data_IF_226577030028
#
_entry.id   IF_226577030028
#
_cell.length_a   1.000
_cell.length_b   1.000
_cell.length_c   1.000
_cell.angle_alpha   90.00
_cell.angle_beta   90.00
_cell.angle_gamma   90.00
#
_symmetry.space_group_name_H-M   'P 1'
#
loop_
_entity.id
_entity.type
_entity.pdbx_description
1 polymer ?
#
# COMPACT_ATOMS: atom_id res chain seq x y z
N UNK A 1 -20.05 5.97 3.51
CA UNK A 1 -20.44 4.54 3.84
C UNK A 1 -19.89 3.11 2.70
N UNK A 2 -19.59 3.59 1.38
CA UNK A 2 -19.28 2.64 0.58
C UNK A 2 -17.78 2.05 1.04
N UNK A 3 -17.25 2.83 1.38
CA UNK A 3 -15.21 2.85 1.26
C UNK A 3 -15.28 1.68 2.54
N UNK A 4 -15.66 2.08 3.70
CA UNK A 4 -15.46 1.14 4.93
C UNK A 4 -16.25 -0.13 4.24
N UNK A 5 -17.46 -0.54 4.31
CA UNK A 5 -17.93 -1.65 3.83
C UNK A 5 -17.05 -2.33 2.57
N UNK A 6 -16.49 -1.83 1.49
CA UNK A 6 -15.45 -1.79 0.51
C UNK A 6 -14.23 -2.51 1.07
N UNK A 7 -13.60 -1.85 1.82
CA UNK A 7 -12.20 -2.10 3.23
C UNK A 7 -12.51 -3.17 4.02
N UNK A 8 -13.83 -3.50 4.50
CA UNK A 8 -13.88 -4.72 5.37
C UNK A 8 -14.33 -5.75 4.66
N UNK A 9 -14.82 -5.64 2.89
CA UNK A 9 -14.94 -6.66 2.10
C UNK A 9 -13.76 -7.45 1.98
N UNK A 10 -12.59 -6.36 1.23
CA UNK A 10 -11.69 -6.68 1.32
C UNK A 10 -10.57 -7.66 2.75
N UNK A 11 -10.71 -7.31 3.70
CA UNK A 11 -10.01 -8.04 5.36
C UNK A 11 -10.66 -9.35 5.20
N UNK A 12 -11.88 -9.15 4.89
CA UNK A 12 -13.11 -10.67 4.81
C UNK A 12 -12.36 -11.49 3.75
N UNK A 13 -12.44 -11.44 2.52
CA UNK A 13 -11.74 -12.24 2.12
C UNK A 13 -10.17 -12.28 1.97
N UNK A 14 -9.66 -11.67 2.83
CA UNK A 14 -8.03 -12.25 3.51
C UNK A 14 -8.14 -13.41 3.96
N UNK A 15 -8.70 -13.01 5.26
CA UNK A 15 -8.88 -14.22 6.09
C UNK A 15 -9.90 -15.68 5.60
N UNK A 16 -10.38 -15.80 4.71
CA UNK A 16 -11.38 -16.27 3.82
C UNK A 16 -10.14 -17.22 3.20
N UNK A 17 -9.46 -16.29 2.55
CA UNK A 17 -8.45 -17.16 1.30
C UNK A 17 -7.31 -17.81 2.36
N UNK A 18 -6.74 -17.33 3.34
CA UNK A 18 -5.59 -17.50 3.96
C UNK A 18 -6.62 -19.02 5.21
N UNK A 19 -7.49 -19.01 5.44
CA UNK A 19 -8.17 -19.94 6.36
C UNK A 19 -8.35 -21.42 5.27
N UNK A 20 -8.28 -21.00 3.53
CA UNK A 20 -8.46 -22.01 2.86
C UNK A 20 -7.27 -22.85 2.50
N UNK A 21 -5.91 -21.84 2.46
CA UNK A 21 -4.90 -22.07 2.40
C UNK A 21 -4.58 -23.13 3.54
N UNK A 22 -5.13 -23.33 4.88
CA UNK A 22 -4.49 -23.94 5.67
C UNK A 22 -5.49 -24.99 6.01
N UNK A 23 -6.70 -25.27 5.55
CA UNK A 23 -7.31 -26.70 5.22
C UNK A 23 -6.68 -27.22 3.91
N UNK A 24 -6.42 -26.87 3.01
CA UNK A 24 -5.73 -27.37 1.91
C UNK A 24 -4.13 -28.17 2.40
N UNK A 25 -3.54 -27.52 3.16
CA UNK A 25 -2.51 -28.20 3.83
C UNK A 25 -2.57 -29.33 3.98
N UNK A 26 -3.78 -29.39 4.75
CA UNK A 26 -4.22 -30.86 6.28
C UNK A 26 -4.54 -31.67 5.22
N UNK A 27 -5.01 -31.50 3.65
CA UNK A 27 -5.50 -32.39 3.13
C UNK A 27 -4.24 -32.93 2.14
N UNK A 28 -3.44 -31.82 1.83
CA UNK A 28 -1.99 -32.56 1.34
C UNK A 28 -0.75 -32.98 2.44
N UNK A 29 -0.87 -34.44 2.99
CA UNK A 29 0.48 -34.71 3.09
C UNK A 29 1.39 -34.62 2.98
N UNK A 30 2.13 -33.95 2.88
CA UNK A 30 3.94 -32.93 2.47
C UNK A 30 4.29 -32.01 1.61
N UNK A 31 2.94 -30.98 2.01
CA UNK A 31 2.77 -29.91 1.03
C UNK A 31 4.75 -28.85 1.48
N UNK A 32 5.25 -28.26 0.46
CA UNK A 32 6.78 -27.74 0.99
C UNK A 32 6.80 -26.47 1.47
N UNK A 33 6.93 -25.72 2.31
CA UNK A 33 6.91 -25.03 3.37
C UNK A 33 6.95 -23.15 2.41
N UNK A 34 8.33 -23.52 1.60
CA UNK A 34 8.06 -22.30 0.35
C UNK A 34 6.69 -22.17 -0.63
N UNK A 35 5.93 -23.39 -0.71
CA UNK A 35 4.68 -23.14 -1.61
C UNK A 35 3.59 -22.96 -0.50
N UNK A 36 3.71 -23.37 0.26
CA UNK A 36 2.62 -22.45 1.59
C UNK A 36 2.73 -21.10 1.71
N UNK A 37 4.28 -20.67 1.40
CA UNK A 37 4.78 -19.06 2.24
C UNK A 37 4.41 -17.75 0.90
N UNK A 38 4.41 -18.67 -0.45
CA UNK A 38 3.71 -18.54 -1.98
C UNK A 38 2.19 -18.21 -2.04
N UNK A 39 1.50 -18.88 -1.43
CA UNK A 39 0.09 -19.04 -1.44
C UNK A 39 -0.44 -18.02 -0.31
N UNK A 40 -0.17 -17.60 0.78
CA UNK A 40 -0.17 -16.45 2.09
C UNK A 40 0.13 -15.39 1.29
N UNK A 41 1.55 -15.43 0.79
CA UNK A 41 1.85 -14.06 -0.07
C UNK A 41 0.73 -13.46 -1.40
N UNK A 42 0.89 -14.30 -1.90
CA UNK A 42 -0.41 -14.17 -3.31
C UNK A 42 -1.99 -13.61 -2.36
N UNK A 43 -2.41 -14.52 -1.23
CA UNK A 43 -3.73 -13.93 -0.48
C UNK A 43 -3.24 -11.97 -0.26
N UNK A 44 -2.43 -11.95 0.62
CA UNK A 44 -1.74 -10.69 0.43
C UNK A 44 -1.72 -9.50 -0.65
N UNK A 45 -0.95 -9.92 -1.61
CA UNK A 45 -0.91 -9.06 -2.76
C UNK A 45 -1.95 -9.16 -3.10
N UNK A 46 -3.42 -9.49 -3.28
CA UNK A 46 -4.94 -9.56 -3.66
C UNK A 46 -5.75 -8.36 -2.23
N UNK A 47 -5.16 -8.33 -1.45
CA UNK A 47 -5.63 -7.72 -0.60
C UNK A 47 -5.36 -6.48 -0.68
N UNK A 48 -3.93 -6.07 -0.81
CA UNK A 48 -3.70 -5.15 -0.90
C UNK A 48 -3.91 -4.28 -2.54
N UNK A 49 -4.22 -4.86 -3.46
CA UNK A 49 -5.29 -4.59 -4.92
C UNK A 49 -6.24 -3.83 -4.44
N UNK A 50 -6.95 -4.87 -3.45
CA UNK A 50 -8.41 -4.69 -3.30
C UNK A 50 -8.88 -3.12 -2.49
N UNK A 51 -7.62 -3.35 -0.93
CA UNK A 51 -7.76 -1.75 -0.60
C UNK A 51 -7.38 -1.08 -1.17
N UNK A 52 -6.25 -0.94 -1.99
CA UNK A 52 -5.55 0.14 -2.96
C UNK A 52 -6.99 1.03 -3.74
N UNK A 53 -7.38 -0.38 -4.19
CA UNK A 53 -8.76 0.11 -5.43
C UNK A 53 -10.28 0.89 -4.86
N UNK A 54 -10.32 0.42 -3.52
CA UNK A 54 -11.35 1.03 -2.65
C UNK A 54 -10.92 2.30 -2.12
N UNK A 55 -9.95 2.36 -1.66
CA UNK A 55 -9.42 4.04 -1.13
C UNK A 55 -9.00 4.70 -2.20
N UNK A 56 -8.63 4.47 -3.29
CA UNK A 56 -7.97 5.66 -4.44
C UNK A 56 -9.55 6.43 -4.72
N UNK A 57 -10.80 6.27 -3.94
CA UNK A 57 -11.99 7.02 -3.77
C UNK A 57 -12.28 7.82 -2.81
N UNK A 58 -11.18 7.71 -1.62
CA UNK A 58 -10.98 8.33 -0.81
C UNK A 58 -11.34 9.85 -0.62
N UNK A 59 -11.98 10.73 -0.15
CA UNK A 59 -12.16 11.95 0.14
C UNK A 59 -11.03 12.75 0.65
N UNK A 60 -10.13 13.90 0.57
CA UNK A 60 -9.33 14.39 1.13
C UNK A 60 -8.83 14.31 2.28
N UNK A 61 -9.86 14.27 3.23
CA UNK A 61 -10.55 14.09 5.02
C UNK A 61 -9.88 13.08 5.36
N UNK A 62 -10.45 11.87 4.53
CA UNK A 62 -10.20 10.64 5.22
C UNK A 62 -9.13 9.88 4.74
N UNK A 63 -8.34 10.83 3.63
CA UNK A 63 -6.89 10.46 3.03
C UNK A 63 -5.72 10.79 3.81
N UNK A 64 -6.36 12.00 4.56
CA UNK A 64 -5.59 12.51 5.73
C UNK A 64 -5.26 12.06 7.27
N UNK A 65 -6.68 11.09 7.30
CA UNK A 65 -6.65 10.18 8.78
C UNK A 65 -6.00 8.78 8.52
N UNK A 66 -6.53 8.56 7.35
CA UNK A 66 -5.78 7.10 6.85
C UNK A 66 -4.37 7.21 6.74
N UNK A 67 -3.54 8.57 6.35
CA UNK A 67 -2.35 8.66 6.11
C UNK A 67 -1.61 8.76 7.42
N UNK A 68 -2.03 9.59 8.74
CA UNK A 68 -1.94 9.52 9.78
C UNK A 68 -2.06 7.71 10.61
N UNK A 69 -2.38 7.35 10.53
CA UNK A 69 -2.92 6.04 11.02
C UNK A 69 -1.66 5.17 10.74
N UNK A 70 -1.31 5.33 8.82
CA UNK A 70 -0.71 4.98 8.46
C UNK A 70 0.95 4.95 8.98
N UNK A 71 1.24 6.27 8.65
CA UNK A 71 2.36 6.39 10.08
C UNK A 71 2.61 5.73 11.44
N UNK A 72 1.39 5.97 12.30
CA UNK A 72 1.29 5.80 13.96
C UNK A 72 1.35 4.01 13.85
N UNK A 73 0.58 3.06 12.78
CA UNK A 73 1.06 1.75 12.82
C UNK A 73 2.52 1.21 12.65
N UNK A 74 3.40 2.09 11.81
CA UNK A 74 4.76 1.89 11.81
C UNK A 74 5.87 1.89 12.89
N UNK A 75 5.21 2.53 13.94
CA UNK A 75 5.55 2.59 15.39
C UNK A 75 5.56 1.25 15.83
N UNK A 76 4.72 0.39 15.03
CA UNK A 76 4.29 -0.96 16.03
C UNK A 76 5.37 -1.83 15.26
N UNK A 77 6.36 -2.72 15.80
CA UNK A 77 6.94 -3.33 15.63
C UNK A 77 6.57 -4.90 15.80
N UNK A 78 5.86 -5.24 14.79
CA UNK A 78 5.42 -6.61 15.25
C UNK A 78 6.50 -7.26 14.36
N UNK A 79 7.10 -8.38 15.03
CA UNK A 79 8.11 -9.40 14.16
C UNK A 79 6.86 -10.15 13.99
N UNK A 80 7.86 -10.96 11.95
CA UNK A 80 6.92 -11.65 11.51
C UNK A 80 5.61 -11.23 10.60
N UNK A 81 5.43 -9.66 10.60
CA UNK A 81 3.76 -9.35 9.86
C UNK A 81 4.03 -10.06 8.74
N UNK A 82 3.22 -9.86 8.07
CA UNK A 82 3.03 -10.27 6.54
C UNK A 82 3.58 -9.16 5.36
N UNK A 83 3.81 -8.14 6.42
CA UNK A 83 4.41 -7.02 5.38
C UNK A 83 5.97 -7.54 5.06
N UNK A 84 6.68 -7.55 6.52
CA UNK A 84 7.87 -8.22 5.75
C UNK A 84 8.15 -9.33 5.49
N UNK A 85 7.37 -10.36 5.67
CA UNK A 85 7.61 -11.81 5.01
C UNK A 85 7.35 -11.91 3.49
N UNK A 86 6.92 -10.96 2.86
CA UNK A 86 6.16 -10.32 1.28
C UNK A 86 6.92 -10.01 0.92
N UNK A 87 7.43 -9.00 1.46
CA UNK A 87 8.16 -8.12 0.83
C UNK A 87 9.45 -8.73 0.01
N UNK A 88 9.99 -9.64 0.80
CA UNK A 88 11.21 -10.40 0.36
C UNK A 88 10.87 -10.89 -1.07
N UNK A 89 9.66 -11.45 -1.64
CA UNK A 89 9.39 -12.07 -2.34
C UNK A 89 9.47 -10.98 -3.97
N UNK A 90 8.62 -10.15 -3.69
CA UNK A 90 9.22 -8.67 -4.63
C UNK A 90 10.60 -8.71 -5.08
N UNK A 91 11.50 -8.88 -4.20
CA UNK A 91 13.28 -8.37 -4.31
C UNK A 91 13.48 -9.81 -5.01
N UNK A 92 12.89 -11.14 -4.93
CA UNK A 92 13.76 -12.49 -5.34
C UNK A 92 12.83 -12.12 -6.77
N UNK A 93 11.71 -11.68 -6.77
CA UNK A 93 11.25 -11.90 -8.04
C UNK A 93 11.71 -10.39 -9.27
N UNK A 94 12.33 -9.64 -8.57
CA UNK A 94 12.89 -8.88 -9.62
C UNK A 94 14.50 -9.03 -9.34
N UNK A 95 15.18 -9.48 -9.17
CA UNK A 95 16.68 -10.65 -9.14
C UNK A 95 16.34 -11.76 -10.09
N UNK A 96 15.25 -12.71 -10.44
CA UNK A 96 15.05 -13.34 -11.02
C UNK A 96 15.42 -12.79 -12.81
N UNK A 97 14.57 -11.53 -12.48
CA UNK A 97 14.61 -10.54 -13.75
C UNK A 97 15.29 -9.83 -14.41
N UNK A 98 16.51 -9.82 -14.03
CA UNK A 98 17.45 -9.03 -14.49
C UNK A 98 18.56 -9.38 -14.07
N UNK A 99 20.04 -9.25 -14.90
CA UNK A 99 21.55 -9.71 -14.25
C UNK A 99 22.11 -8.65 -13.80
N UNK A 100 22.80 -9.02 -12.69
CA UNK A 100 23.30 -8.32 -11.56
C UNK A 100 23.88 -6.61 -12.37
N UNK A 101 23.29 -5.26 -12.85
CA UNK A 101 23.93 -4.15 -13.16
C UNK A 101 23.76 -3.23 -11.57
N UNK A 102 24.55 -2.88 -11.48
CA UNK A 102 25.26 -2.09 -10.27
C UNK A 102 23.60 -0.39 -10.38
N UNK A 103 23.88 -0.06 -9.10
CA UNK A 103 23.63 1.50 -8.64
C UNK A 103 23.00 2.12 -9.92
N UNK A 104 22.06 2.90 -9.24
CA UNK A 104 20.98 4.14 -9.66
C UNK A 104 19.65 4.29 -8.83
N UNK A 105 19.86 5.42 -7.57
CA UNK A 105 18.64 5.88 -7.02
C UNK A 105 17.69 6.13 -7.49
N UNK A 106 16.33 5.60 -7.95
CA UNK A 106 15.09 6.39 -8.43
C UNK A 106 14.35 6.59 -7.50
N UNK A 107 14.46 8.16 -7.04
CA UNK A 107 13.55 9.07 -6.15
C UNK A 107 12.72 9.16 -6.99
N UNK A 108 11.50 8.58 -6.30
CA UNK A 108 10.10 8.98 -6.79
C UNK A 108 9.75 10.60 -7.15
N UNK A 109 10.01 11.08 -7.71
CA UNK A 109 9.79 12.52 -7.95
C UNK A 109 8.19 12.82 -7.66
N UNK A 110 7.41 12.58 -6.89
CA UNK A 110 5.34 13.30 -6.99
C UNK A 110 5.77 14.43 -7.63
N UNK A 111 5.43 14.31 -8.98
CA UNK A 111 4.60 15.45 -9.54
C UNK A 111 3.35 15.99 -9.01
N UNK A 112 3.12 17.41 -8.27
CA UNK A 112 1.91 17.89 -8.32
C UNK A 112 1.80 18.62 -9.09
N UNK A 113 0.88 18.57 -10.32
CA UNK A 113 0.83 19.39 -11.01
C UNK A 113 0.06 20.63 -10.31
N UNK A 114 0.67 21.35 -9.83
CA UNK A 114 0.20 23.07 -9.10
C UNK A 114 -0.57 23.77 -10.22
N UNK A 115 -2.13 23.31 -10.37
CA UNK A 115 -2.56 23.67 -11.08
C UNK A 115 -3.96 24.53 -10.39
N UNK A 116 -3.21 25.13 -10.15
CA UNK A 116 -4.24 26.36 -8.85
C UNK A 116 -4.00 27.88 -9.31
N UNK A 117 -4.93 28.04 -10.67
CA UNK A 117 -5.31 29.13 -11.17
C UNK A 117 -6.13 30.05 -9.56
N UNK A 118 -5.19 30.86 -9.23
CA UNK A 118 -5.87 31.29 -7.94
C UNK A 118 -4.76 32.54 -7.07
N UNK A 119 -3.62 32.86 -7.61
CA UNK A 119 -3.45 33.66 -6.47
C UNK A 119 -2.13 35.24 -7.48
N UNK A 120 -3.33 35.74 -7.62
CA UNK A 120 -2.79 37.51 -7.96
C UNK A 120 -2.34 38.02 -6.76
N UNK A 121 -1.31 38.37 -6.71
CA UNK A 121 -1.19 39.15 -5.33
C UNK A 121 -1.29 40.50 -5.85
N UNK A 122 -2.82 41.01 -5.24
CA UNK A 122 -3.04 42.66 -5.64
C UNK A 122 -2.12 43.64 -4.53
N UNK A 123 -1.29 43.99 -5.37
CA UNK A 123 -0.31 45.29 -4.91
C UNK A 123 -1.09 47.13 -4.60
N UNK A 124 -1.59 46.62 -4.06
CA UNK A 124 -2.29 47.98 -3.43
C UNK A 124 -0.78 49.00 -3.88
N UNK A 125 -1.13 50.55 -4.47
CA UNK A 125 -0.36 51.40 -4.21
C UNK A 125 -0.62 52.43 -3.01
N UNK A 126 0.20 52.68 -2.04
CA UNK A 126 0.61 53.67 -1.14
C UNK A 126 0.32 54.41 -1.55
N UNK A 127 -0.96 55.67 -1.63
CA UNK A 127 -0.35 56.97 -1.97
C UNK A 127 0.01 57.99 -0.26
N UNK A 128 1.49 58.17 -0.82
CA UNK A 128 1.96 59.56 -0.22
C UNK A 128 1.25 61.02 -0.42
N UNK A 129 0.73 61.20 0.76
CA UNK A 129 -0.14 62.77 0.24
C UNK A 129 0.98 63.51 1.53
N UNK A 130 1.62 64.39 1.05
CA UNK A 130 2.24 65.66 1.74
C UNK A 130 1.43 66.57 2.03
#
# INVERSE_FOLDING_TARGET
DTIYKGFAGCLISLGDSMAQSVRQQQQEEGGQEAQELDTICKSWDDFHACASGVLSNCPEEAAAIWESLRQESRKIQFQGNLQELCSARGRLASARGSPPAETNQATLRGSAALGCPGLLPLLAPVLLVA
#
